data_IF_104365207172
#
_entry.id   IF_104365207172
#
_cell.length_a   1.000
_cell.length_b   1.000
_cell.length_c   1.000
_cell.angle_alpha   90.00
_cell.angle_beta   90.00
_cell.angle_gamma   90.00
#
_symmetry.space_group_name_H-M   'P 1'
#
loop_
_entity.id
_entity.type
_entity.pdbx_description
1 polymer ?
#
# COMPACT_ATOMS: atom_id res chain seq x y z
N UNK A 1 -28.95 26.74 6.52
CA UNK A 1 -28.94 25.15 6.73
C UNK A 1 -27.57 25.41 5.60
N UNK A 2 -26.30 25.04 6.27
CA UNK A 2 -24.73 25.02 5.83
C UNK A 2 -25.45 24.25 4.71
N UNK A 3 -24.59 24.50 3.63
CA UNK A 3 -24.72 23.44 2.87
C UNK A 3 -23.10 22.67 3.30
N UNK A 4 -22.88 21.15 3.31
CA UNK A 4 -22.50 19.92 3.92
C UNK A 4 -21.04 20.67 2.57
N UNK A 5 -19.80 21.10 3.37
CA UNK A 5 -18.38 21.19 2.50
C UNK A 5 -18.37 19.16 1.77
N UNK A 6 -18.45 19.36 0.51
CA UNK A 6 -18.18 18.54 -0.44
C UNK A 6 -16.91 17.46 -0.02
N UNK A 7 -16.75 16.83 0.41
CA UNK A 7 -15.77 16.00 0.75
C UNK A 7 -14.98 15.77 -0.64
N UNK A 8 -13.46 16.19 -0.20
CA UNK A 8 -12.30 15.74 -1.54
C UNK A 8 -12.44 14.68 -1.91
N UNK A 9 -12.15 14.31 -3.31
CA UNK A 9 -12.08 13.46 -4.22
C UNK A 9 -11.32 12.04 -3.41
N UNK A 10 -10.29 12.73 -2.53
CA UNK A 10 -9.45 11.42 -2.55
C UNK A 10 -10.07 11.13 -0.80
N UNK A 11 -10.67 11.49 -0.20
CA UNK A 11 -11.77 10.98 1.17
C UNK A 11 -12.48 10.20 0.69
N UNK A 12 -13.65 10.19 -0.47
CA UNK A 12 -14.48 9.22 -1.01
C UNK A 12 -13.39 7.83 -1.39
N UNK A 13 -12.38 7.94 -2.29
CA UNK A 13 -11.44 7.22 -2.68
C UNK A 13 -11.15 6.05 -1.78
N UNK A 14 -10.36 6.94 -0.67
CA UNK A 14 -10.05 6.15 0.66
C UNK A 14 -11.12 5.47 1.30
N UNK A 15 -12.03 5.96 1.63
CA UNK A 15 -13.40 5.15 2.03
C UNK A 15 -14.10 4.20 1.30
N UNK A 16 -13.79 3.84 -0.10
CA UNK A 16 -14.62 2.86 -1.15
C UNK A 16 -12.95 1.64 -0.38
N UNK A 17 -11.75 2.29 -0.82
CA UNK A 17 -10.80 1.69 -0.62
C UNK A 17 -10.57 0.39 0.32
N UNK A 18 -10.50 1.72 1.89
CA UNK A 18 -10.81 0.89 3.66
C UNK A 18 -12.54 -0.25 3.15
N UNK A 19 -13.31 -0.32 2.48
CA UNK A 19 -14.20 -0.92 2.37
C UNK A 19 -14.16 -2.12 1.71
N UNK A 20 -13.32 -1.77 0.60
CA UNK A 20 -12.63 -3.27 -0.18
C UNK A 20 -11.79 -3.93 0.69
N UNK A 21 -10.39 -3.46 0.87
CA UNK A 21 -9.84 -4.07 1.53
C UNK A 21 -10.42 -5.36 2.52
N UNK A 22 -11.25 -4.74 3.54
CA UNK A 22 -11.91 -5.76 4.68
C UNK A 22 -12.63 -7.04 3.30
N UNK A 23 -13.32 -6.39 2.73
CA UNK A 23 -13.98 -7.97 1.74
C UNK A 23 -13.27 -8.50 0.67
N UNK A 24 -12.13 -7.80 0.30
CA UNK A 24 -10.72 -8.55 -0.28
C UNK A 24 -10.33 -9.28 0.87
N UNK A 25 -9.77 -9.10 1.71
CA UNK A 25 -9.58 -9.94 3.32
C UNK A 25 -10.11 -11.04 3.55
N UNK A 26 -11.47 -10.82 3.66
CA UNK A 26 -12.46 -12.00 3.72
C UNK A 26 -13.35 -12.75 2.96
N UNK A 27 -13.38 -12.48 1.84
CA UNK A 27 -13.81 -13.25 0.59
C UNK A 27 -12.76 -13.29 -0.89
N UNK A 28 -11.46 -12.96 -0.67
CA UNK A 28 -10.84 -12.74 -1.49
C UNK A 28 -10.24 -11.59 -2.98
N UNK A 29 -9.50 -11.21 -3.58
CA UNK A 29 -9.72 -10.14 -4.35
C UNK A 29 -11.03 -10.46 -5.59
N UNK A 30 -10.90 -11.98 -5.84
CA UNK A 30 -11.66 -12.44 -6.98
C UNK A 30 -13.25 -12.64 -7.18
N UNK A 31 -13.49 -13.10 -5.54
CA UNK A 31 -15.13 -13.22 -5.33
C UNK A 31 -15.34 -12.15 -4.65
N UNK A 32 -15.09 -10.81 -4.68
CA UNK A 32 -15.82 -9.14 -4.46
C UNK A 32 -15.81 -8.88 -5.86
N UNK A 33 -17.08 -8.54 -5.51
CA UNK A 33 -17.64 -7.71 -6.98
C UNK A 33 -17.58 -6.15 -6.39
N UNK A 34 -17.62 -5.68 -7.70
CA UNK A 34 -17.88 -3.31 -7.68
C UNK A 34 -18.99 -3.33 -6.50
N UNK A 35 -20.27 -4.01 -6.79
CA UNK A 35 -21.96 -3.90 -6.45
C UNK A 35 -21.20 -4.08 -4.78
N UNK A 36 -20.30 -5.05 -4.71
CA UNK A 36 -20.65 -5.90 -2.98
C UNK A 36 -19.58 -4.63 -2.70
N UNK A 37 -18.93 -3.80 -2.70
CA UNK A 37 -17.58 -2.96 -2.52
C UNK A 37 -18.66 -1.31 -2.36
N UNK A 38 -19.24 -1.12 -3.31
CA UNK A 38 -20.40 -0.22 -3.46
C UNK A 38 -21.22 -0.13 -2.35
N UNK A 39 -22.04 -1.14 -2.30
CA UNK A 39 -22.94 -1.88 -0.72
C UNK A 39 -21.95 -1.34 0.62
N UNK A 40 -20.42 -1.77 0.64
CA UNK A 40 -20.32 -2.11 2.17
C UNK A 40 -19.54 -0.24 2.28
N UNK A 41 -19.33 -0.39 1.14
CA UNK A 41 -18.58 1.49 1.28
C UNK A 41 -19.51 2.45 1.64
N UNK A 42 -21.18 1.77 1.21
CA UNK A 42 -22.42 2.85 1.50
C UNK A 42 -22.94 4.10 0.42
N UNK A 43 -22.18 3.68 -0.69
CA UNK A 43 -22.56 3.97 -2.07
C UNK A 43 -23.19 3.88 -3.34
N UNK A 44 -23.62 4.09 -3.86
CA UNK A 44 -24.15 3.58 -5.28
C UNK A 44 -23.26 2.79 -6.14
N UNK A 45 -23.61 1.93 -7.02
CA UNK A 45 -22.96 1.56 -7.94
C UNK A 45 -22.03 2.46 -8.32
N UNK A 46 -23.26 3.13 -9.56
CA UNK A 46 -23.26 4.59 -10.28
C UNK A 46 -21.96 5.64 -9.56
N UNK A 47 -22.26 6.03 -7.99
CA UNK A 47 -20.82 6.61 -7.94
C UNK A 47 -19.73 5.90 -7.48
N UNK A 48 -19.96 4.66 -7.29
CA UNK A 48 -18.45 4.20 -6.79
C UNK A 48 -18.08 3.99 -8.49
N UNK A 49 -18.74 4.20 -9.94
CA UNK A 49 -17.53 4.44 -10.82
C UNK A 49 -16.96 5.84 -11.16
N UNK A 50 -18.18 6.63 -11.10
CA UNK A 50 -16.88 7.81 -10.78
C UNK A 50 -15.18 8.07 -10.13
N UNK A 51 -15.51 7.59 -9.14
CA UNK A 51 -14.00 7.27 -8.20
C UNK A 51 -12.91 6.36 -9.00
N UNK A 52 -13.49 5.30 -9.22
CA UNK A 52 -12.94 4.32 -9.73
C UNK A 52 -13.53 3.63 -10.97
N UNK A 53 -12.98 3.35 -12.01
CA UNK A 53 -13.32 2.48 -13.15
C UNK A 53 -13.10 0.86 -13.16
N UNK A 54 -12.45 0.73 -12.73
CA UNK A 54 -12.66 -0.60 -12.22
C UNK A 54 -12.28 -1.29 -10.94
N UNK A 55 -12.41 -2.66 -10.49
CA UNK A 55 -11.74 -3.27 -9.24
C UNK A 55 -10.06 -3.03 -9.17
N UNK A 56 -9.79 -3.59 -10.90
CA UNK A 56 -8.38 -3.45 -10.87
C UNK A 56 -7.47 -2.07 -10.06
N UNK A 57 -8.40 -0.70 -10.51
CA UNK A 57 -7.81 0.55 -10.06
C UNK A 57 -7.86 0.33 -8.29
N UNK A 58 -8.72 0.14 -7.61
CA UNK A 58 -8.88 -0.06 -6.05
C UNK A 58 -7.80 -0.90 -5.81
N UNK A 59 -7.65 -2.31 -6.11
CA UNK A 59 -6.42 -2.87 -5.91
C UNK A 59 -5.06 -1.96 -5.95
N UNK A 60 -4.81 -1.32 -6.94
CA UNK A 60 -3.96 -0.50 -7.82
C UNK A 60 -3.62 0.55 -6.21
N UNK A 61 -4.39 0.82 -5.51
CA UNK A 61 -4.42 2.11 -4.79
C UNK A 61 -4.13 1.41 -3.57
N UNK A 62 -4.71 0.09 -3.25
CA UNK A 62 -4.10 -1.37 -1.80
C UNK A 62 -2.86 -1.03 -1.67
N UNK A 63 -2.35 -1.33 -2.86
CA UNK A 63 -1.14 -1.84 -3.16
C UNK A 63 -0.17 -0.46 -3.01
N UNK A 64 -0.69 0.70 -3.59
CA UNK A 64 0.09 1.88 -2.81
C UNK A 64 0.53 1.87 -1.94
N UNK A 65 -0.48 2.30 -0.89
CA UNK A 65 -1.15 2.16 0.17
C UNK A 65 -0.05 1.21 0.94
N UNK A 66 0.07 0.01 0.85
CA UNK A 66 0.90 -1.37 1.27
C UNK A 66 2.28 -0.80 1.38
N UNK A 67 2.78 -0.74 0.13
CA UNK A 67 4.08 -0.29 -0.29
C UNK A 67 4.48 1.17 0.56
N UNK A 68 3.82 2.30 0.89
CA UNK A 68 3.93 3.28 1.83
C UNK A 68 3.82 3.31 3.06
N UNK A 69 3.47 2.26 3.44
CA UNK A 69 3.63 1.68 5.06
C UNK A 69 4.92 1.65 5.35
N UNK A 70 4.96 0.37 4.07
CA UNK A 70 6.37 -0.06 4.23
C UNK A 70 7.40 0.66 4.29
N UNK A 71 7.57 1.58 3.29
CA UNK A 71 8.45 2.62 3.42
C UNK A 71 8.67 3.33 4.49
N UNK A 72 7.83 3.86 5.63
CA UNK A 72 7.26 4.12 6.56
C UNK A 72 8.27 3.31 7.67
N UNK A 73 8.11 2.16 8.03
CA UNK A 73 8.68 1.25 8.49
C UNK A 73 10.24 0.95 8.71
N UNK A 74 10.82 1.35 7.68
CA UNK A 74 12.05 1.25 7.13
C UNK A 74 12.64 2.07 7.63
N UNK A 75 11.86 3.81 6.69
CA UNK A 75 13.00 4.80 7.40
C UNK A 75 13.14 4.99 8.58
N UNK A 76 11.76 4.69 9.15
CA UNK A 76 11.69 5.03 11.00
C UNK A 76 13.24 3.86 11.38
N UNK A 77 13.26 2.80 11.09
CA UNK A 77 14.28 1.89 11.53
C UNK A 77 15.97 2.53 11.15
N UNK A 78 15.92 3.37 10.53
CA UNK A 78 16.95 3.62 9.50
C UNK A 78 16.90 4.77 10.18
N UNK A 79 16.42 5.53 10.73
CA UNK A 79 16.51 6.74 11.27
C UNK A 79 16.68 6.71 12.22
N UNK A 80 16.20 6.40 13.25
CA UNK A 80 15.77 6.19 14.87
C UNK A 80 17.08 5.29 15.22
N UNK A 81 18.33 4.67 14.43
CA UNK A 81 18.67 3.55 15.24
C UNK A 81 20.13 4.15 15.04
N UNK A 82 21.15 4.24 15.50
CA UNK A 82 22.60 4.72 15.14
C UNK A 82 23.58 3.71 14.96
N UNK A 83 23.21 2.78 14.83
CA UNK A 83 24.64 1.35 14.74
C UNK A 83 23.74 0.53 13.71
N UNK A 84 24.26 -0.25 12.55
CA UNK A 84 24.04 -0.94 11.73
C UNK A 84 23.45 -2.48 11.80
N UNK A 85 23.59 -3.01 13.27
CA UNK A 85 23.30 -3.77 14.01
C UNK A 85 21.27 -3.39 14.68
N UNK A 86 21.26 -2.32 14.83
CA UNK A 86 20.20 -2.11 15.75
C UNK A 86 19.52 -1.66 14.81
N UNK A 87 19.72 -0.83 13.62
CA UNK A 87 18.70 -1.09 12.03
C UNK A 87 18.15 -2.17 11.64
N UNK A 88 19.55 -3.02 11.86
CA UNK A 88 18.83 -4.66 11.31
C UNK A 88 17.70 -5.06 12.01
N UNK A 89 17.93 -4.72 13.26
CA UNK A 89 17.18 -5.44 14.14
C UNK A 89 15.51 -4.77 14.19
N UNK A 90 15.69 -3.49 14.14
CA UNK A 90 14.74 -2.78 14.15
C UNK A 90 13.89 -2.87 12.72
N UNK A 91 14.26 -3.22 11.52
CA UNK A 91 13.82 -3.49 10.06
C UNK A 91 12.98 -4.80 10.77
N UNK A 92 13.68 -5.73 11.06
CA UNK A 92 13.28 -6.94 11.04
C UNK A 92 12.25 -6.95 12.27
N UNK A 93 12.39 -6.68 13.43
CA UNK A 93 10.83 -6.25 14.05
C UNK A 93 9.35 -5.52 13.76
N UNK A 94 10.05 -4.17 12.53
CA UNK A 94 8.79 -3.95 12.06
C UNK A 94 8.17 -4.63 10.88
N UNK A 95 8.95 -5.25 10.23
CA UNK A 95 8.39 -5.90 9.60
C UNK A 95 7.43 -7.14 9.84
N UNK A 96 7.93 -7.68 10.94
CA UNK A 96 6.97 -8.23 12.10
C UNK A 96 5.56 -8.21 12.62
N UNK A 97 5.96 -7.09 13.11
CA UNK A 97 4.62 -5.79 13.41
C UNK A 97 3.93 -5.84 12.44
N UNK A 98 4.37 -5.14 10.95
CA UNK A 98 3.44 -4.49 9.87
C UNK A 98 2.97 -5.98 9.42
N UNK A 99 3.30 -7.12 9.68
CA UNK A 99 3.04 -8.11 9.21
C UNK A 99 1.35 -8.53 10.26
N UNK A 100 2.01 -8.53 12.02
CA UNK A 100 0.99 -8.77 12.52
C UNK A 100 -0.37 -7.73 12.24
N UNK A 101 -0.08 -6.36 12.10
CA UNK A 101 -1.02 -5.07 12.48
C UNK A 101 -2.03 -5.02 11.14
N UNK A 102 -0.93 -5.05 9.83
CA UNK A 102 -1.66 -5.07 8.26
C UNK A 102 -1.86 -6.48 7.83
N UNK A 103 -1.87 -7.78 8.02
CA UNK A 103 -1.93 -8.90 7.25
C UNK A 103 -2.02 -8.75 5.63
N UNK A 104 -3.06 -8.03 5.68
CA UNK A 104 -3.88 -7.87 4.16
C UNK A 104 -2.91 -6.72 3.40
N UNK A 105 -1.90 -6.28 3.97
CA UNK A 105 -1.36 -5.10 3.30
C UNK A 105 -0.06 -5.61 3.19
N UNK A 106 0.72 -6.38 4.01
CA UNK A 106 1.76 -7.26 3.84
C UNK A 106 1.87 -8.41 2.84
N UNK A 107 0.63 -9.30 2.78
CA UNK A 107 0.25 -10.02 1.42
C UNK A 107 0.36 -9.62 0.33
N UNK A 108 -0.28 -8.23 0.02
CA UNK A 108 -0.39 -7.26 -1.21
C UNK A 108 1.38 -7.08 -1.61
N UNK A 109 2.24 -6.72 -1.12
CA UNK A 109 3.56 -6.29 -0.82
C UNK A 109 4.27 -7.40 -1.26
N UNK A 110 4.21 -8.37 -0.57
CA UNK A 110 4.62 -9.57 -0.89
C UNK A 110 4.64 -10.70 -2.57
N UNK A 111 2.77 -10.26 -2.86
CA UNK A 111 2.23 -10.54 -4.64
C UNK A 111 2.96 -9.68 -5.27
N UNK A 112 3.49 -8.57 -5.13
CA UNK A 112 4.10 -7.62 -5.67
C UNK A 112 5.30 -7.32 -6.17
N UNK A 113 6.34 -8.11 -5.60
CA UNK A 113 7.64 -8.01 -5.04
C UNK A 113 8.11 -8.93 -6.94
N UNK A 114 6.95 -9.77 -7.02
CA UNK A 114 7.65 -10.96 -8.37
C UNK A 114 6.65 -10.33 -9.43
N UNK A 115 6.49 -8.85 -9.60
CA UNK A 115 5.82 -8.20 -10.85
C UNK A 115 6.95 -7.58 -11.52
N UNK A 116 7.40 -8.19 -12.97
CA UNK A 116 8.28 -7.27 -13.73
C UNK A 116 7.56 -6.15 -14.18
N UNK A 117 8.07 -5.13 -14.26
CA UNK A 117 7.31 -3.59 -14.54
C UNK A 117 7.78 -3.26 -15.69
N UNK A 118 8.09 -4.12 -16.86
CA UNK A 118 8.95 -3.72 -17.63
C UNK A 118 7.77 -3.18 -18.69
N UNK A 119 6.68 -3.64 -18.85
CA UNK A 119 5.38 -2.93 -19.86
C UNK A 119 4.69 -1.58 -19.22
N UNK A 120 4.87 -0.99 -20.70
CA UNK A 120 4.00 0.41 -20.83
C UNK A 120 2.93 1.00 -20.24
N UNK A 121 2.04 0.55 -19.85
CA UNK A 121 0.71 0.69 -19.85
C UNK A 121 -0.08 0.74 -18.48
N UNK A 122 0.83 1.45 -17.62
CA UNK A 122 0.83 1.44 -16.31
C UNK A 122 0.12 2.36 -15.73
N UNK A 123 -1.52 2.49 -14.67
CA UNK A 123 -2.10 3.00 -13.99
C UNK A 123 -1.29 4.29 -13.12
N UNK A 124 -1.78 5.05 -12.68
CA UNK A 124 -1.06 6.03 -12.39
C UNK A 124 -0.48 5.44 -10.62
N UNK A 125 -1.77 4.96 -9.82
CA UNK A 125 -1.23 4.20 -8.62
C UNK A 125 -0.17 2.90 -8.87
N UNK A 126 0.26 2.33 -10.26
CA UNK A 126 0.96 1.29 -10.32
C UNK A 126 2.54 2.08 -10.75
N UNK A 127 2.42 2.93 -11.21
CA UNK A 127 3.75 4.14 -11.17
C UNK A 127 4.47 4.66 -10.02
N UNK A 128 3.00 5.22 -9.61
CA UNK A 128 3.29 5.74 -7.71
C UNK A 128 4.10 4.55 -7.21
N UNK A 129 3.92 3.14 -7.11
CA UNK A 129 3.95 1.91 -6.67
C UNK A 129 5.26 1.64 -6.60
N UNK A 130 5.97 1.89 -7.88
CA UNK A 130 7.50 1.87 -8.45
C UNK A 130 7.85 2.61 -7.85
N UNK A 131 7.46 3.98 -8.04
CA UNK A 131 8.66 4.90 -7.10
C UNK A 131 9.09 4.46 -5.91
N UNK A 132 7.69 4.13 -4.95
CA UNK A 132 8.34 3.77 -3.86
C UNK A 132 9.15 2.41 -3.49
N UNK A 133 8.97 1.71 -4.37
CA UNK A 133 9.81 0.15 -4.50
C UNK A 133 11.10 0.94 -4.63
N UNK A 134 11.51 1.51 -5.76
CA UNK A 134 12.93 2.39 -5.71
C UNK A 134 13.37 3.16 -4.69
N UNK A 135 12.44 3.91 -4.02
CA UNK A 135 12.77 4.51 -2.40
C UNK A 135 13.58 3.64 -1.45
N UNK A 136 12.61 2.81 -1.21
CA UNK A 136 12.83 1.36 -0.56
C UNK A 136 14.33 1.06 -0.78
N UNK A 137 14.69 0.60 -2.24
CA UNK A 137 15.84 -0.28 -3.07
C UNK A 137 16.96 0.75 -1.92
N UNK A 138 17.02 2.29 -2.83
CA UNK A 138 17.97 3.09 -2.75
C UNK A 138 18.43 2.73 -1.03
N UNK A 139 17.39 3.34 -0.04
CA UNK A 139 17.83 2.77 1.51
C UNK A 139 17.95 1.96 1.89
N UNK A 140 17.74 0.46 1.16
CA UNK A 140 18.51 -0.82 1.69
C UNK A 140 19.88 -0.55 0.81
N UNK A 141 20.08 0.19 -0.06
CA UNK A 141 21.22 -0.25 -0.44
C UNK A 141 22.58 0.53 0.45
N UNK A 142 21.87 1.72 0.81
CA UNK A 142 22.53 2.40 1.76
C UNK A 142 23.22 1.82 3.23
N UNK A 143 21.85 1.00 3.18
CA UNK A 143 22.09 -0.02 4.67
C UNK A 143 22.88 -1.26 4.54
N UNK A 144 22.82 -1.69 3.33
CA UNK A 144 23.53 -3.03 2.85
C UNK A 144 25.03 -2.33 2.78
N UNK A 145 25.56 -1.21 2.60
CA UNK A 145 26.94 -0.68 2.36
C UNK A 145 27.31 -0.08 3.44
N UNK A 146 26.59 0.27 4.74
CA UNK A 146 26.88 0.74 5.79
C UNK A 146 27.04 -0.90 6.60
N UNK A 147 26.77 -1.23 5.80
CA UNK A 147 26.94 -3.00 6.94
C UNK A 147 28.16 -3.70 6.87
N UNK A 148 28.60 -3.54 5.27
CA UNK A 148 29.64 -4.06 4.70
C UNK A 148 31.46 -3.58 4.65
N UNK A 149 30.88 -1.76 5.37
CA UNK A 149 32.22 -1.13 5.42
C UNK A 149 32.38 -1.14 7.13
N UNK A 150 31.59 -1.42 7.73
CA UNK A 150 31.82 -1.31 9.43
C UNK A 150 32.19 -3.27 9.47
N UNK A 151 32.50 -4.00 8.70
CA UNK A 151 32.91 -5.62 8.62
C UNK A 151 34.18 -5.20 8.50
#
# INVERSE_FOLDING_TARGET
>A
MGRRKKEPRAVHRENIASAASVLFMENGIKATSMSDIAKAAGYSKATLYVYFENKKEIVGLLVLESMQKLYGYIVAALEEQKTTRARYDMICKGLIQYQEEFPFYFKMVLDKINVDFKDHDYLPEEKATYHVGEEINEKMKEFLSSFISET
#
